data_IF_093416105876
#
_entry.id   IF_093416105876
#
_cell.length_a   1.000
_cell.length_b   1.000
_cell.length_c   1.000
_cell.angle_alpha   90.00
_cell.angle_beta   90.00
_cell.angle_gamma   90.00
#
_symmetry.space_group_name_H-M   'P 1'
#
loop_
_entity.id
_entity.type
_entity.pdbx_description
1 polymer ?
#
# COMPACT_ATOMS: atom_id res chain seq x y z
N UNK A 1 7.50 10.48 12.23
CA UNK A 1 6.97 10.08 11.93
C UNK A 1 7.27 10.05 10.16
N UNK A 2 7.10 9.31 9.44
CA UNK A 2 7.67 9.01 8.05
C UNK A 2 6.38 9.73 7.44
N UNK A 3 6.69 10.80 6.51
CA UNK A 3 5.31 10.76 5.47
C UNK A 3 5.61 10.11 3.98
N UNK A 4 4.80 9.21 3.63
CA UNK A 4 5.07 8.15 3.22
C UNK A 4 4.51 8.88 1.71
N UNK A 5 5.23 8.37 0.38
CA UNK A 5 5.53 8.93 -1.08
C UNK A 5 5.35 7.98 -1.67
N UNK A 6 5.04 8.19 -3.22
CA UNK A 6 4.53 7.21 -4.28
C UNK A 6 5.68 7.35 -4.71
N UNK A 7 6.83 6.83 -4.58
CA UNK A 7 8.27 6.14 -4.53
C UNK A 7 8.55 5.02 -5.26
N UNK A 8 7.63 3.83 -5.25
CA UNK A 8 8.09 2.32 -5.42
C UNK A 8 8.34 2.09 -6.42
N UNK A 9 7.43 2.97 -8.04
CA UNK A 9 8.44 2.83 -9.12
C UNK A 9 9.72 2.87 -9.42
N UNK A 10 10.38 3.94 -8.72
CA UNK A 10 12.11 4.31 -8.23
C UNK A 10 12.98 3.73 -7.66
N UNK A 11 12.17 2.68 -7.44
CA UNK A 11 13.29 1.76 -6.29
C UNK A 11 13.30 0.58 -6.37
N UNK A 12 13.05 -0.05 -8.00
CA UNK A 12 13.36 -1.15 -8.32
C UNK A 12 14.79 -1.74 -8.46
N UNK A 13 15.56 -2.85 -7.44
CA UNK A 13 16.50 -3.27 -7.34
C UNK A 13 16.64 -4.00 -9.15
N UNK A 14 18.16 -4.47 -8.85
CA UNK A 14 18.77 -5.30 -10.40
C UNK A 14 17.92 -6.63 -10.33
N UNK A 15 17.16 -7.31 -9.60
CA UNK A 15 16.57 -8.40 -9.04
C UNK A 15 14.80 -8.51 -9.63
N UNK A 16 14.75 -6.75 -9.45
CA UNK A 16 13.26 -6.54 -9.80
C UNK A 16 13.53 -6.88 -12.12
N UNK A 17 14.79 -5.92 -12.40
CA UNK A 17 14.90 -5.66 -13.53
C UNK A 17 15.06 -6.86 -14.11
N UNK A 18 15.52 -7.52 -13.98
CA UNK A 18 15.88 -9.32 -14.20
C UNK A 18 14.96 -10.36 -14.41
N UNK A 19 14.02 -10.29 -13.24
CA UNK A 19 12.11 -10.65 -13.05
C UNK A 19 11.54 -10.15 -14.08
N UNK A 20 11.49 -8.66 -14.31
CA UNK A 20 10.67 -7.89 -15.54
C UNK A 20 11.30 -8.86 -17.02
N UNK A 21 12.67 -8.70 -16.73
CA UNK A 21 12.99 -9.11 -18.33
C UNK A 21 12.97 -10.64 -18.50
N UNK A 22 12.87 -11.48 -17.45
CA UNK A 22 12.51 -12.89 -17.87
C UNK A 22 11.32 -12.80 -18.05
N UNK A 23 10.08 -12.76 -17.56
CA UNK A 23 8.83 -12.40 -18.10
C UNK A 23 8.41 -11.88 -19.22
N UNK A 24 9.05 -10.90 -19.45
CA UNK A 24 8.39 -9.98 -20.34
C UNK A 24 9.23 -10.15 -21.79
N UNK A 25 10.60 -10.76 -21.46
CA UNK A 25 11.56 -11.34 -22.28
C UNK A 25 11.52 -12.55 -23.08
N UNK A 26 10.43 -12.71 -24.03
CA UNK A 26 10.28 -14.10 -24.78
C UNK A 26 11.12 -14.33 -25.54
N UNK A 27 11.94 -13.36 -26.38
CA UNK A 27 13.23 -13.85 -26.93
C UNK A 27 14.57 -13.16 -26.37
N UNK A 28 15.82 -13.48 -27.12
CA UNK A 28 16.91 -13.63 -26.15
C UNK A 28 17.36 -12.62 -26.61
N UNK A 29 17.12 -12.12 -27.51
CA UNK A 29 18.05 -10.84 -27.70
C UNK A 29 16.68 -8.95 -27.35
N UNK A 30 15.63 -9.59 -26.99
CA UNK A 30 14.97 -8.21 -26.20
C UNK A 30 15.12 -7.53 -24.63
N UNK A 31 16.55 -8.41 -23.79
CA UNK A 31 16.91 -8.17 -22.63
C UNK A 31 17.31 -7.27 -22.28
N UNK A 32 18.33 -6.76 -23.37
CA UNK A 32 19.09 -5.49 -23.03
C UNK A 32 18.26 -4.32 -23.51
N UNK A 33 17.30 -4.21 -24.56
CA UNK A 33 16.22 -2.99 -24.75
C UNK A 33 15.56 -2.88 -23.77
N UNK A 34 15.17 -4.18 -23.04
CA UNK A 34 13.61 -3.74 -21.79
C UNK A 34 14.02 -3.27 -20.74
N UNK A 35 15.96 -3.84 -20.44
CA UNK A 35 16.38 -2.97 -19.76
C UNK A 35 16.46 -1.13 -19.15
N UNK A 36 16.66 -0.82 -21.01
CA UNK A 36 16.79 0.34 -21.32
C UNK A 36 15.03 1.44 -21.26
N UNK A 37 14.07 0.31 -21.62
CA UNK A 37 12.63 0.74 -21.58
C UNK A 37 12.10 1.58 -19.90
N UNK A 38 12.97 0.53 -18.82
CA UNK A 38 13.05 0.26 -17.55
C UNK A 38 13.48 1.48 -17.00
N UNK A 39 14.19 2.13 -17.91
CA UNK A 39 14.83 3.54 -17.26
C UNK A 39 14.13 5.18 -17.88
N UNK A 40 13.42 4.11 -18.51
CA UNK A 40 12.37 5.57 -19.37
C UNK A 40 11.31 5.54 -18.00
N UNK A 41 10.54 6.78 -17.56
CA UNK A 41 9.35 6.33 -16.83
C UNK A 41 8.12 5.71 -17.49
N UNK A 42 7.59 6.67 -18.77
CA UNK A 42 6.40 6.17 -19.62
C UNK A 42 6.76 4.64 -19.66
N UNK A 43 7.31 4.13 -20.62
CA UNK A 43 7.51 2.83 -20.76
C UNK A 43 8.00 2.08 -19.88
N UNK A 44 8.23 2.29 -18.60
CA UNK A 44 8.53 1.78 -17.32
C UNK A 44 7.05 1.25 -16.67
N UNK A 45 6.00 2.16 -17.33
CA UNK A 45 4.39 2.38 -16.54
C UNK A 45 4.02 1.31 -17.63
N UNK A 46 3.89 1.39 -18.81
CA UNK A 46 3.55 0.37 -19.59
C UNK A 46 4.06 -0.94 -19.50
N UNK A 47 5.51 -1.49 -19.15
CA UNK A 47 5.68 -2.51 -18.56
C UNK A 47 4.87 -3.41 -17.46
N UNK A 48 5.13 -2.28 -16.56
CA UNK A 48 4.47 -2.84 -14.77
C UNK A 48 3.09 -3.00 -15.48
N UNK A 49 2.32 -2.26 -16.34
CA UNK A 49 0.40 -2.49 -16.44
C UNK A 49 0.52 -3.58 -17.24
N UNK A 50 1.26 -5.06 -17.63
CA UNK A 50 1.66 -5.77 -18.74
C UNK A 50 0.67 -6.85 -17.55
N UNK A 51 -0.49 -7.50 -18.17
CA UNK A 51 -0.97 -8.54 -17.25
C UNK A 51 0.03 -10.05 -17.22
N UNK A 52 0.98 -10.22 -17.86
CA UNK A 52 2.24 -11.40 -17.89
C UNK A 52 2.64 -10.77 -16.75
N UNK A 53 3.15 -9.84 -16.09
CA UNK A 53 3.96 -9.42 -14.73
C UNK A 53 2.74 -10.09 -13.63
N UNK A 54 1.73 -9.75 -13.67
CA UNK A 54 0.57 -10.32 -12.36
C UNK A 54 -0.06 -11.59 -12.74
N UNK A 55 0.51 -12.44 -13.84
CA UNK A 55 0.03 -14.02 -13.38
C UNK A 55 1.25 -14.55 -13.25
N UNK A 56 2.89 -14.07 -13.54
CA UNK A 56 3.84 -14.55 -12.82
C UNK A 56 4.35 -14.41 -11.77
N UNK A 57 3.60 -13.46 -10.94
CA UNK A 57 3.27 -13.46 -9.49
C UNK A 57 2.53 -14.56 -8.80
N UNK A 58 1.23 -14.66 -9.64
CA UNK A 58 0.27 -15.29 -9.31
C UNK A 58 1.11 -17.08 -9.02
N UNK A 59 1.62 -17.26 -9.85
CA UNK A 59 2.45 -18.46 -10.20
C UNK A 59 3.46 -18.93 -9.32
N UNK A 60 3.67 -18.42 -8.11
CA UNK A 60 3.61 -19.66 -6.61
C UNK A 60 5.44 -19.34 -6.40
N UNK A 61 6.30 -19.14 -7.26
CA UNK A 61 8.23 -19.06 -6.93
C UNK A 61 8.66 -17.75 -6.90
N UNK A 62 7.91 -16.89 -7.36
CA UNK A 62 8.28 -16.05 -7.82
C UNK A 62 8.15 -14.61 -7.34
N UNK A 63 8.01 -14.35 -6.06
CA UNK A 63 7.30 -13.36 -4.67
C UNK A 63 8.78 -13.54 -4.04
N UNK A 64 9.60 -14.42 -3.70
CA UNK A 64 10.84 -14.43 -3.32
C UNK A 64 12.07 -14.09 -3.67
N UNK A 65 11.59 -14.02 -5.06
CA UNK A 65 12.67 -13.09 -5.81
C UNK A 65 13.20 -11.78 -6.13
N UNK A 66 11.89 -11.05 -6.01
CA UNK A 66 11.49 -9.67 -5.90
C UNK A 66 11.67 -8.95 -4.94
N UNK A 67 11.60 -7.56 -5.13
CA UNK A 67 12.27 -6.06 -3.94
C UNK A 67 10.03 -6.53 -3.52
N UNK A 68 9.96 -5.93 -2.63
CA UNK A 68 8.41 -5.70 -1.42
C UNK A 68 7.77 -4.94 -2.51
N UNK A 69 8.71 -3.53 -3.18
CA UNK A 69 7.49 -2.70 -3.81
C UNK A 69 7.50 -3.01 -5.02
N UNK A 70 8.46 -4.09 -5.92
CA UNK A 70 7.79 -4.41 -7.15
C UNK A 70 6.72 -5.11 -6.86
N UNK A 71 6.24 -5.72 -5.88
CA UNK A 71 5.34 -6.87 -5.69
C UNK A 71 4.38 -6.51 -5.30
N UNK A 72 4.44 -5.92 -4.45
CA UNK A 72 2.79 -4.43 -4.19
C UNK A 72 2.53 -4.20 -5.11
N UNK A 73 3.52 -3.17 -5.86
CA UNK A 73 3.00 -1.99 -7.11
C UNK A 73 2.22 -2.62 -8.45
N UNK A 74 2.97 -4.03 -8.37
CA UNK A 74 2.31 -4.62 -9.67
C UNK A 74 0.96 -5.14 -9.12
N UNK A 75 0.61 -6.00 -8.38
CA UNK A 75 -0.47 -6.26 -7.77
C UNK A 75 -1.33 -5.21 -7.39
N UNK A 76 -1.14 -4.01 -6.83
CA UNK A 76 -1.97 -2.78 -6.13
C UNK A 76 -2.63 -2.29 -7.55
N UNK A 77 -1.58 -2.10 -8.85
CA UNK A 77 -2.02 -1.33 -9.95
C UNK A 77 -2.86 -2.26 -10.53
N UNK A 78 -3.39 -3.30 -10.60
CA UNK A 78 -3.72 -4.40 -11.26
C UNK A 78 -5.29 -4.17 -10.67
N UNK A 79 -4.97 -4.39 -9.37
CA UNK A 79 -6.24 -4.58 -8.61
C UNK A 79 -7.19 -2.95 -8.76
N UNK A 80 -6.42 -2.00 -8.90
CA UNK A 80 -6.66 -0.53 -8.56
C UNK A 80 -7.57 0.02 -9.92
N UNK A 81 -6.53 -0.81 -11.41
CA UNK A 81 -7.26 -0.66 -12.36
C UNK A 81 -8.59 -1.01 -12.73
N UNK A 82 -8.85 -2.51 -12.26
CA UNK A 82 -10.02 -3.09 -12.26
C UNK A 82 -10.38 -2.60 -11.30
N UNK A 83 -10.70 -1.89 -10.01
CA UNK A 83 -11.82 -1.23 -9.71
C UNK A 83 -12.17 -0.02 -10.14
N UNK A 84 -11.63 0.40 -11.03
CA UNK A 84 -11.90 1.92 -12.02
C UNK A 84 -10.83 3.21 -11.68
N UNK A 85 -9.97 3.30 -10.43
CA UNK A 85 -8.53 3.84 -10.06
C UNK A 85 -7.74 3.60 -11.66
N UNK A 86 -7.36 4.89 -12.26
CA UNK A 86 -6.93 4.88 -13.28
C UNK A 86 -4.84 5.25 -13.17
N UNK A 87 -5.11 6.22 -11.98
CA UNK A 87 -3.83 7.27 -11.29
C UNK A 87 -2.91 5.69 -10.85
N UNK A 88 -1.62 6.33 -11.82
CA UNK A 88 -0.49 5.56 -11.40
C UNK A 88 0.01 6.02 -9.78
N UNK A 89 -0.09 6.94 -9.49
CA UNK A 89 0.44 7.75 -8.21
C UNK A 89 -0.59 7.16 -7.06
N UNK A 90 -1.52 6.33 -7.63
CA UNK A 90 -2.54 6.07 -6.16
C UNK A 90 -2.30 4.90 -6.40
N UNK A 91 -1.84 3.88 -6.96
CA UNK A 91 -1.47 3.29 -7.23
C UNK A 91 0.40 2.49 -6.44
N UNK A 92 1.28 3.57 -6.61
CA UNK A 92 2.63 3.83 -6.58
C UNK A 92 2.69 4.30 -4.43
N UNK A 93 1.89 5.61 -4.27
CA UNK A 93 1.43 5.51 -2.81
C UNK A 93 0.80 4.11 -2.14
N UNK A 94 -0.22 3.46 -2.53
CA UNK A 94 -0.98 2.42 -2.22
C UNK A 94 -0.02 0.91 -1.74
N UNK A 95 1.20 1.31 -2.99
CA UNK A 95 1.87 0.01 -2.64
C UNK A 95 2.77 0.43 -1.77
N UNK A 96 3.59 1.67 -1.52
CA UNK A 96 4.29 2.09 -0.36
C UNK A 96 3.40 2.08 0.92
N UNK A 97 2.54 2.48 0.83
CA UNK A 97 1.48 1.90 2.59
C UNK A 97 1.95 0.19 2.38
N UNK A 98 1.58 -0.94 1.59
CA UNK A 98 1.28 -1.63 2.25
C UNK A 98 3.02 -2.26 2.37
N UNK A 99 4.19 -1.62 1.77
CA UNK A 99 5.25 -2.29 2.16
C UNK A 99 5.97 -1.45 3.18
N UNK A 100 5.53 -0.10 3.69
CA UNK A 100 6.00 0.60 4.85
C UNK A 100 4.88 -0.53 6.14
N UNK A 101 3.76 -0.61 6.07
CA UNK A 101 3.41 -1.06 6.82
C UNK A 101 3.12 -2.92 6.75
N UNK A 102 3.95 -3.74 6.00
CA UNK A 102 4.60 -5.18 6.17
C UNK A 102 5.67 -5.08 7.20
N UNK A 103 6.44 -4.31 8.13
CA UNK A 103 6.77 -4.06 9.22
C UNK A 103 6.03 -3.31 10.28
N UNK A 104 6.02 -4.22 11.42
CA UNK A 104 5.12 -4.66 12.47
C UNK A 104 5.19 -3.23 13.48
N UNK A 105 6.58 -2.66 13.43
CA UNK A 105 7.26 -1.71 14.01
C UNK A 105 5.99 -0.56 13.13
N UNK A 106 6.06 -0.42 12.13
CA UNK A 106 5.31 1.07 11.24
C UNK A 106 3.64 1.08 11.00
N UNK A 107 3.04 -0.19 12.14
CA UNK A 107 1.83 0.17 12.16
C UNK A 107 1.36 1.32 13.23
N UNK A 108 2.36 1.56 14.33
CA UNK A 108 2.14 1.89 15.37
C UNK A 108 2.75 3.52 15.34
N UNK A 109 1.52 4.09 15.52
CA UNK A 109 1.68 5.95 14.99
C UNK A 109 2.71 6.35 16.56
N UNK A 110 4.03 7.22 16.30
CA UNK A 110 4.78 7.72 17.03
C UNK A 110 4.72 8.96 17.01
N UNK A 111 3.95 9.79 17.81
CA UNK A 111 3.60 11.17 18.04
C UNK A 111 5.11 11.85 18.60
N UNK A 112 5.29 12.99 18.66
CA UNK A 112 6.51 13.12 19.25
C UNK A 112 6.58 14.04 20.73
N UNK A 113 5.43 14.30 20.77
CA UNK A 113 5.04 14.85 22.36
C UNK A 113 4.43 13.96 22.71
N UNK A 114 4.99 12.42 22.78
CA UNK A 114 4.13 11.41 23.22
C UNK A 114 5.19 10.19 23.54
N UNK A 115 5.29 9.70 24.64
CA UNK A 115 6.06 8.87 25.01
C UNK A 115 5.93 7.44 23.90
N UNK A 116 5.02 7.00 24.28
CA UNK A 116 4.51 5.95 23.52
C UNK A 116 3.66 6.13 23.03
N UNK A 117 3.65 4.92 21.76
CA UNK A 117 3.15 4.73 20.56
C UNK A 117 1.07 4.64 20.73
N UNK A 118 0.91 5.59 19.59
CA UNK A 118 -0.48 5.03 19.72
C UNK A 118 -1.05 3.83 18.92
N UNK A 119 -1.27 3.51 19.83
CA UNK A 119 -2.28 2.12 18.52
C UNK A 119 -3.77 2.03 18.59
N UNK A 120 -4.62 2.93 18.98
CA UNK A 120 -6.21 3.07 18.67
C UNK A 120 -6.17 4.62 18.28
N UNK A 121 -7.53 4.34 17.25
CA UNK A 121 -7.68 6.03 16.58
C UNK A 121 -8.71 6.82 17.16
N UNK A 122 -9.37 6.59 18.55
CA UNK A 122 -9.75 7.09 19.36
C UNK A 122 -8.52 7.99 19.91
N UNK A 123 -7.39 7.86 20.50
CA UNK A 123 -6.04 8.00 21.08
C UNK A 123 -5.76 9.10 19.89
N UNK A 124 -5.30 8.63 18.62
CA UNK A 124 -4.59 9.50 17.58
C UNK A 124 -5.73 10.90 17.01
N UNK A 125 -7.02 10.48 17.05
CA UNK A 125 -8.35 11.89 17.32
C UNK A 125 -8.08 12.54 18.51
N UNK A 126 -7.77 12.68 19.67
CA UNK A 126 -7.59 13.05 20.73
C UNK A 126 -5.85 14.07 20.60
N UNK A 127 -5.06 13.27 19.78
CA UNK A 127 -3.72 13.65 19.65
C UNK A 127 -3.99 14.74 18.46
N UNK A 128 -4.91 15.06 17.66
CA UNK A 128 -5.65 16.26 16.71
C UNK A 128 -5.57 17.68 17.60
N UNK A 129 -5.53 17.20 18.36
CA UNK A 129 -6.57 18.53 19.41
C UNK A 129 -4.96 19.44 19.73
N UNK A 130 -3.89 18.75 20.24
CA UNK A 130 -3.05 19.89 20.63
C UNK A 130 -1.57 19.61 19.93
N UNK A 131 -2.31 19.16 18.00
CA UNK A 131 -0.44 19.06 17.64
C UNK A 131 -0.79 20.45 16.49
N UNK A 132 0.86 20.53 16.83
CA UNK A 132 1.37 21.11 15.34
C UNK A 132 0.50 21.16 14.15
N UNK A 133 0.74 22.06 13.66
CA UNK A 133 0.00 21.80 11.93
C UNK A 133 0.26 20.92 11.18
N UNK A 134 1.73 20.86 11.12
CA UNK A 134 3.01 19.44 10.83
C UNK A 134 2.91 17.99 11.18
N UNK A 135 2.07 18.21 12.12
CA UNK A 135 1.80 16.89 13.35
C UNK A 135 0.36 16.41 12.69
N UNK A 136 -0.43 17.62 12.61
CA UNK A 136 -1.85 17.54 12.37
C UNK A 136 -1.91 16.21 10.91
N UNK A 137 -1.35 16.79 10.23
CA UNK A 137 -1.39 16.37 8.49
C UNK A 137 -0.49 15.26 8.85
N UNK A 138 0.37 14.91 9.82
CA UNK A 138 0.89 13.56 9.66
C UNK A 138 -0.19 12.31 10.98
N UNK A 139 -0.21 12.75 11.57
CA UNK A 139 -1.57 12.16 11.83
C UNK A 139 -2.92 11.50 10.98
N UNK A 140 -3.25 12.41 9.88
CA UNK A 140 -4.66 12.69 9.40
C UNK A 140 -3.98 11.39 7.98
N UNK A 141 -2.61 11.97 7.58
CA UNK A 141 -2.09 10.72 6.54
C UNK A 141 -2.14 9.59 7.16
N UNK A 142 -1.54 8.94 8.83
CA UNK A 142 -1.38 7.44 9.28
C UNK A 142 -3.06 7.25 9.41
N UNK A 143 -3.84 8.18 9.57
CA UNK A 143 -5.31 7.62 10.19
C UNK A 143 -5.75 6.99 8.55
N UNK A 144 -5.49 7.96 7.71
CA UNK A 144 -6.09 7.28 6.45
C UNK A 144 -4.96 5.90 5.86
N UNK A 145 -3.78 5.89 5.95
CA UNK A 145 -3.24 4.26 5.84
C UNK A 145 -3.69 3.48 6.47
N UNK A 146 -3.86 3.92 8.03
CA UNK A 146 -4.29 2.40 8.58
C UNK A 146 -5.53 2.10 8.23
N UNK A 147 -6.25 3.00 8.55
CA UNK A 147 -7.84 3.00 8.32
C UNK A 147 -7.73 1.28 6.46
N UNK A 148 -7.57 2.59 5.61
CA UNK A 148 -7.31 1.70 4.50
C UNK A 148 -6.92 0.24 3.95
N UNK A 149 -5.78 0.12 5.12
CA UNK A 149 -4.65 -0.97 5.06
C UNK A 149 -5.88 -2.03 6.13
N UNK A 150 -6.26 -1.56 7.46
CA UNK A 150 -6.71 -2.49 8.12
C UNK A 150 -8.35 -2.99 7.58
N UNK A 151 -9.08 -2.16 6.69
CA UNK A 151 -10.11 -2.30 6.23
C UNK A 151 -10.28 -3.25 4.98
N UNK A 152 -9.29 -3.11 3.91
CA UNK A 152 -8.58 -3.58 3.18
C UNK A 152 -8.37 -4.73 3.39
N UNK A 153 -7.13 -4.73 3.60
CA UNK A 153 -6.63 -6.58 3.91
C UNK A 153 -6.44 -7.26 4.66
N UNK A 154 -7.37 -6.77 6.17
CA UNK A 154 -7.39 -7.57 7.14
C UNK A 154 -9.19 -7.35 7.44
N UNK A 155 -10.23 -6.89 6.24
CA UNK A 155 -11.48 -7.24 6.93
C UNK A 155 -11.94 -8.33 7.76
N UNK A 156 -11.47 -9.34 7.83
CA UNK A 156 -11.92 -10.23 8.54
C UNK A 156 -11.44 -10.04 10.18
N UNK A 157 -10.39 -10.02 10.33
CA UNK A 157 -9.94 -8.92 11.81
C UNK A 157 -10.47 -8.53 12.56
N UNK A 158 -11.61 -7.58 11.88
CA UNK A 158 -12.44 -6.10 12.28
C UNK A 158 -14.06 -7.29 12.33
N UNK A 159 -14.15 -7.64 11.65
CA UNK A 159 -15.64 -8.46 11.86
C UNK A 159 -15.59 -9.50 12.63
N UNK A 160 -14.94 -10.07 13.27
CA UNK A 160 -14.47 -11.13 13.83
C UNK A 160 -14.06 -10.56 15.20
N UNK A 161 -14.01 -9.12 15.64
CA UNK A 161 -13.40 -8.58 16.63
C UNK A 161 -14.48 -7.76 16.93
N UNK A 162 -15.49 -7.41 16.39
CA UNK A 162 -17.01 -6.85 16.37
C UNK A 162 -17.62 -7.65 17.05
N UNK A 163 -17.93 -9.22 16.69
CA UNK A 163 -18.61 -9.70 17.66
C UNK A 163 -17.83 -10.30 18.60
N UNK A 164 -16.70 -10.01 19.51
CA UNK A 164 -16.60 -9.44 20.99
C UNK A 164 -17.02 -8.66 21.45
N UNK A 165 -17.78 -7.86 21.35
CA UNK A 165 -18.32 -6.19 21.74
C UNK A 165 -17.67 -5.62 22.16
N UNK A 166 -17.90 -4.52 21.75
CA UNK A 166 -17.72 -2.90 22.13
C UNK A 166 -16.67 -2.40 20.64
N UNK A 167 -15.92 -3.06 19.72
CA UNK A 167 -15.02 -2.52 18.72
C UNK A 167 -16.23 -2.04 17.47
N UNK A 168 -15.69 -0.46 17.50
CA UNK A 168 -15.76 0.32 16.00
C UNK A 168 -16.15 -1.09 14.60
N UNK A 169 -17.13 -0.82 13.81
CA UNK A 169 -17.34 -1.56 12.37
C UNK A 169 -16.63 -1.36 11.52
N UNK A 170 -16.69 -2.02 10.09
CA UNK A 170 -15.86 -1.94 9.02
C UNK A 170 -16.34 -0.58 8.24
N UNK A 171 -17.74 -0.33 8.48
CA UNK A 171 -18.32 1.26 8.15
C UNK A 171 -17.29 2.32 8.63
N UNK A 172 -17.37 2.48 10.16
CA UNK A 172 -16.89 3.57 11.37
C UNK A 172 -15.25 3.20 10.54
N UNK A 173 -14.56 2.65 10.53
CA UNK A 173 -13.16 2.98 10.16
C UNK A 173 -12.79 3.45 8.29
N UNK A 174 -13.99 2.87 7.58
CA UNK A 174 -13.47 3.46 6.64
C UNK A 174 -14.21 5.03 6.48
N UNK A 175 -15.15 5.03 7.18
CA UNK A 175 -15.34 6.72 7.12
C UNK A 175 -14.52 7.42 7.55
N UNK A 176 -13.58 6.96 8.89
CA UNK A 176 -12.72 7.48 9.36
C UNK A 176 -11.14 7.36 8.39
N UNK A 177 -11.17 6.79 7.49
CA UNK A 177 -10.13 6.74 6.37
C UNK A 177 -10.31 7.50 5.45
N UNK A 178 -11.66 7.82 5.05
CA UNK A 178 -11.82 8.66 4.07
C UNK A 178 -11.65 10.06 4.22
N UNK A 179 -12.32 10.28 5.67
CA UNK A 179 -12.26 12.14 6.35
C UNK A 179 -10.92 12.13 6.30
N UNK A 180 -9.97 11.07 6.83
CA UNK A 180 -8.89 11.68 7.20
C UNK A 180 -7.64 11.82 5.51
N UNK A 181 -8.22 10.89 4.69
CA UNK A 181 -7.65 11.81 3.42
C UNK A 181 -7.81 12.72 2.91
N UNK A 182 -9.89 13.37 2.80
CA UNK A 182 -9.94 14.16 2.80
C UNK A 182 -9.49 15.54 3.37
N UNK A 183 -9.12 15.71 4.11
CA UNK A 183 -8.54 16.69 5.06
C UNK A 183 -7.48 16.95 4.88
N UNK A 184 -6.29 15.45 4.97
CA UNK A 184 -4.86 15.74 4.28
C UNK A 184 -4.90 16.31 3.43
N UNK A 185 -5.68 16.09 2.20
CA UNK A 185 -5.34 16.39 0.58
C UNK A 185 -5.13 17.95 0.61
N UNK A 186 -6.16 18.64 1.07
CA UNK A 186 -6.87 20.18 1.73
C UNK A 186 -5.38 20.77 2.34
N UNK A 187 -4.64 19.97 2.70
CA UNK A 187 -2.99 20.37 3.56
C UNK A 187 -2.22 21.02 2.95
N UNK A 188 -1.40 22.30 2.94
CA UNK A 188 -0.01 22.77 2.32
C UNK A 188 1.07 21.98 2.37
N UNK A 189 0.94 21.03 3.46
CA UNK A 189 2.16 19.47 3.29
C UNK A 189 1.55 18.72 2.33
N UNK A 190 0.21 18.43 1.67
CA UNK A 190 0.07 17.71 0.39
C UNK A 190 0.38 18.01 -0.74
N UNK A 191 0.38 19.76 -1.08
CA UNK A 191 0.91 19.72 -2.16
C UNK A 191 2.23 19.98 -2.10
N UNK A 192 3.32 20.49 -0.83
CA UNK A 192 4.68 20.25 -1.05
C UNK A 192 5.08 18.98 -0.98
N UNK A 193 4.41 17.57 -0.69
CA UNK A 193 4.75 16.15 -0.76
C UNK A 193 4.36 15.36 -2.29
N UNK A 194 3.55 16.56 -2.82
CA UNK A 194 2.65 15.36 -3.90
C UNK A 194 1.43 14.89 -4.00
N UNK A 195 1.18 15.23 -2.65
CA UNK A 195 0.30 13.68 -1.69
C UNK A 195 -1.67 14.49 -2.35
N UNK A 196 -1.54 15.72 -2.54
CA UNK A 196 -2.95 16.41 -2.71
C UNK A 196 -3.86 15.43 -3.60
N UNK A 197 -3.58 15.51 -5.18
CA UNK A 197 -4.58 14.97 -5.91
C UNK A 197 -4.43 13.24 -5.33
N UNK A 198 -3.08 12.48 -5.19
CA UNK A 198 -3.29 11.05 -4.20
C UNK A 198 -4.49 10.85 -2.96
N UNK A 199 -4.49 11.66 -2.35
CA UNK A 199 -5.18 11.74 -1.28
C UNK A 199 -6.67 12.47 -1.72
N UNK A 200 -7.27 13.08 -2.30
CA UNK A 200 -8.48 13.25 -2.62
C UNK A 200 -9.09 12.49 -3.87
N UNK A 201 -7.83 11.62 -4.31
CA UNK A 201 -8.85 9.90 -5.24
C UNK A 201 -9.02 9.24 -4.07
N UNK A 202 -7.27 8.98 -3.14
CA UNK A 202 -7.92 7.73 -2.27
C UNK A 202 -9.28 8.11 -1.13
N UNK A 203 -9.56 9.54 -0.60
CA UNK A 203 -10.89 9.58 -0.38
C UNK A 203 -12.13 9.54 -1.62
N UNK A 204 -11.83 9.68 -2.63
CA UNK A 204 -12.96 9.67 -3.41
C UNK A 204 -13.90 8.24 -3.95
N UNK A 205 -12.71 7.81 -3.44
CA UNK A 205 -12.39 6.06 -4.51
C UNK A 205 -12.63 4.98 -2.93
N UNK A 206 -12.62 5.33 -1.83
CA UNK A 206 -11.85 4.89 -0.60
C UNK A 206 -12.70 3.16 -0.42
N UNK A 207 -13.80 2.95 -1.06
CA UNK A 207 -14.79 1.94 -0.81
C UNK A 207 -14.10 1.18 -1.85
N UNK A 208 -14.12 1.21 -3.05
CA UNK A 208 -13.10 1.06 -4.22
C UNK A 208 -11.86 0.47 -4.03
N UNK A 209 -11.35 1.57 -3.48
CA UNK A 209 -9.70 0.84 -3.32
C UNK A 209 -9.74 0.14 -2.08
N UNK A 210 -10.33 0.14 -0.85
CA UNK A 210 -10.91 -0.87 0.43
C UNK A 210 -11.47 -2.23 -0.59
N UNK A 211 -11.91 -2.73 -1.55
CA UNK A 211 -12.55 -3.81 -1.71
C UNK A 211 -11.57 -4.16 -2.95
N UNK A 212 -10.84 -3.76 -3.65
CA UNK A 212 -9.87 -4.05 -4.56
C UNK A 212 -8.41 -4.43 -3.86
N UNK A 213 -7.95 -4.23 -2.81
CA UNK A 213 -7.24 -4.94 -1.57
C UNK A 213 -7.60 -5.80 -1.05
N UNK A 214 -9.09 -6.02 -0.60
CA UNK A 214 -9.98 -7.32 -0.25
C UNK A 214 -9.98 -8.69 -1.54
N UNK A 215 -9.90 -8.13 -2.51
CA UNK A 215 -9.76 -8.90 -3.45
C UNK A 215 -8.63 -9.75 -3.43
N UNK A 216 -7.77 -8.82 -3.24
CA UNK A 216 -6.36 -9.16 -3.50
C UNK A 216 -5.81 -9.74 -2.54
N UNK A 217 -6.15 -9.30 -1.05
CA UNK A 217 -5.66 -10.06 -0.24
C UNK A 217 -6.43 -11.79 -0.18
N UNK A 218 -7.53 -11.92 -0.81
CA UNK A 218 -8.36 -12.94 -0.18
C UNK A 218 -7.56 -13.91 -1.94
N UNK A 219 -7.39 -13.07 -3.00
CA UNK A 219 -6.75 -13.92 -3.69
C UNK A 219 -5.47 -14.42 -3.25
N UNK A 220 -4.37 -13.95 -2.69
CA UNK A 220 -3.21 -13.93 -1.93
C UNK A 220 -3.53 -15.49 -0.91
N UNK A 221 -4.39 -15.42 -0.18
CA UNK A 221 -4.64 -15.96 0.61
C UNK A 221 -5.34 -17.90 0.41
N UNK A 222 -5.91 -17.26 -0.97
CA UNK A 222 -6.66 -18.82 -1.13
C UNK A 222 -5.40 -19.68 -2.01
N UNK A 223 -4.62 -19.12 -2.75
CA UNK A 223 -3.73 -19.58 -3.57
C UNK A 223 -2.63 -20.26 -2.70
N UNK A 224 -2.85 -20.39 -1.07
CA UNK A 224 -1.81 -21.67 -0.74
C UNK A 224 -1.37 -22.59 -1.05
N UNK A 225 -0.40 -22.76 -1.49
CA UNK A 225 1.08 -22.10 -0.74
C UNK A 225 1.54 -20.88 -1.04
N UNK A 226 0.86 -19.96 -1.38
CA UNK A 226 0.61 -18.29 -1.24
C UNK A 226 0.22 -17.88 0.10
N UNK A 227 -0.06 -18.45 1.19
CA UNK A 227 -0.82 -17.89 2.35
C UNK A 227 0.88 -17.91 2.78
N UNK A 228 1.76 -18.69 2.52
CA UNK A 228 3.29 -18.60 3.40
C UNK A 228 3.88 -17.38 2.44
N UNK A 229 3.18 -17.05 1.59
CA UNK A 229 3.96 -15.53 0.99
C UNK A 229 3.49 -14.41 1.49
N UNK A 230 2.57 -13.69 1.64
CA UNK A 230 1.93 -12.63 2.14
C UNK A 230 2.48 -12.84 4.09
N UNK A 231 2.37 -13.93 4.50
CA UNK A 231 2.00 -14.14 5.99
C UNK A 231 3.69 -14.75 5.96
N UNK A 232 4.55 -15.02 5.13
CA UNK A 232 5.80 -15.12 5.76
C UNK A 232 6.76 -13.93 4.49
N UNK A 233 6.45 -12.96 3.91
CA UNK A 233 6.69 -11.44 3.92
C UNK A 233 6.48 -10.82 5.08
N UNK A 234 5.34 -10.60 5.60
CA UNK A 234 5.06 -10.03 7.14
C UNK A 234 5.68 -11.04 7.86
N UNK A 235 6.08 -12.33 8.35
CA UNK A 235 6.77 -12.96 8.85
C UNK A 235 8.66 -12.95 8.82
N UNK A 236 8.95 -12.84 7.96
CA UNK A 236 10.57 -12.41 7.63
C UNK A 236 10.80 -11.11 8.12
N UNK A 237 10.13 -10.29 7.83
CA UNK A 237 10.21 -8.33 8.18
C UNK A 237 10.11 -8.61 9.81
N UNK A 238 9.22 -9.50 10.05
CA UNK A 238 9.13 -9.99 12.10
C UNK A 238 9.92 -10.61 12.26
N UNK A 239 10.90 -11.28 11.34
CA UNK A 239 12.47 -12.05 12.18
C UNK A 239 13.46 -11.85 12.76
N UNK A 240 13.83 -10.48 12.49
CA UNK A 240 14.98 -9.83 12.35
C UNK A 240 14.97 -8.99 13.22
N UNK A 241 14.06 -8.96 14.83
CA UNK A 241 14.47 -8.33 16.22
C UNK A 241 14.42 -10.03 17.15
#
# INVERSE_FOLDING_TARGET
MKVITPNCRVQFTAQDVEFITEVLGKKAGQKGFLSELLADETSRDLLLDQDALLAAFMESRNCLRTSIHLYFYVLVRHALRKAGIQEREVADYVAEVLAEYSQQANLRLKVPSQPAPIDYFYEMIGALDNADEATRFRIRAHMGNQSLFLTGVFPERIRHRRERRGFPDLQYYAALGRSSFREASHHRLAERYHLSEIFDNLAGHFEEARRALNDLADRALTLGDNSQSIDALLRRVSSLS
#
